data_IF_225343871791
#
_entry.id   IF_225343871791
#
_cell.length_a   1.000
_cell.length_b   1.000
_cell.length_c   1.000
_cell.angle_alpha   90.00
_cell.angle_beta   90.00
_cell.angle_gamma   90.00
#
_symmetry.space_group_name_H-M   'P 1'
#
loop_
_entity.id
_entity.type
_entity.pdbx_description
1 polymer ?
#
# COMPACT_ATOMS: atom_id res chain seq x y z
N UNK A 1 0.24 -4.05 15.36
CA UNK A 1 0.77 -3.79 14.60
C UNK A 1 1.07 -5.14 13.65
N UNK A 2 0.91 -5.52 12.62
CA UNK A 2 0.73 -6.34 11.65
C UNK A 2 2.33 -7.57 11.73
N UNK A 3 1.39 -8.43 12.12
CA UNK A 3 2.23 -9.57 11.71
C UNK A 3 1.95 -10.13 10.75
N UNK A 4 2.55 -9.93 9.50
CA UNK A 4 2.30 -10.49 8.16
C UNK A 4 2.44 -9.69 7.00
N UNK A 5 2.50 -8.81 7.08
CA UNK A 5 3.00 -7.47 6.07
C UNK A 5 4.42 -7.48 5.56
N UNK A 6 4.88 -7.95 5.14
CA UNK A 6 6.63 -7.84 4.84
C UNK A 6 6.89 -6.08 4.31
N UNK A 7 5.82 -5.47 4.16
CA UNK A 7 5.94 -4.17 4.25
C UNK A 7 5.90 -3.18 5.08
N UNK A 8 6.96 -3.04 6.13
CA UNK A 8 6.87 -1.90 7.06
C UNK A 8 8.09 -0.91 6.19
N UNK A 9 7.61 0.26 5.56
CA UNK A 9 8.26 1.32 5.33
C UNK A 9 8.53 2.29 6.39
N UNK A 10 9.15 2.02 6.82
CA UNK A 10 9.71 3.29 7.86
C UNK A 10 9.88 4.16 6.73
N UNK A 11 9.14 5.32 6.26
CA UNK A 11 9.27 6.36 5.27
C UNK A 11 10.11 7.39 6.55
N UNK A 12 10.99 7.45 7.09
CA UNK A 12 11.68 8.57 7.43
C UNK A 12 12.30 9.44 6.85
N UNK A 13 11.41 10.27 5.86
CA UNK A 13 11.74 11.31 4.98
C UNK A 13 12.31 12.38 6.02
N UNK A 14 14.01 12.45 6.03
CA UNK A 14 14.34 13.40 6.87
C UNK A 14 15.03 13.82 5.72
N UNK A 15 14.82 15.55 5.35
CA UNK A 15 15.49 16.37 4.57
C UNK A 15 16.77 16.77 5.09
N UNK A 16 17.59 16.97 5.08
CA UNK A 16 19.04 17.64 5.12
C UNK A 16 19.95 17.48 4.06
N UNK A 17 20.74 18.70 3.84
CA UNK A 17 22.17 18.12 2.78
C UNK A 17 23.18 17.54 3.43
N UNK A 18 23.08 16.39 4.66
CA UNK A 18 24.28 15.79 5.10
C UNK A 18 23.35 14.19 5.48
N UNK A 19 23.57 13.09 4.73
CA UNK A 19 23.40 12.42 4.51
C UNK A 19 23.87 11.54 5.96
N UNK A 20 25.26 11.46 5.99
CA UNK A 20 26.04 11.08 7.49
C UNK A 20 25.10 11.32 8.66
N UNK A 21 24.64 12.26 9.06
CA UNK A 21 23.85 12.52 10.28
C UNK A 21 22.50 12.17 10.52
N UNK A 22 21.93 11.41 9.45
CA UNK A 22 20.46 11.34 8.73
C UNK A 22 20.82 9.46 9.20
N UNK A 23 21.71 9.40 8.19
CA UNK A 23 21.76 7.47 8.35
C UNK A 23 22.14 7.44 9.54
N UNK A 24 22.99 7.62 10.69
CA UNK A 24 23.50 7.71 11.47
C UNK A 24 22.45 7.75 12.81
N UNK A 25 21.35 8.69 12.50
CA UNK A 25 19.91 8.54 13.69
C UNK A 25 19.12 8.11 13.10
N UNK A 26 18.71 7.29 11.45
CA UNK A 26 18.21 6.49 11.38
C UNK A 26 18.53 4.88 12.28
N UNK A 27 19.84 4.29 12.04
CA UNK A 27 20.24 3.33 12.26
C UNK A 27 20.46 3.20 13.84
N UNK A 28 20.39 4.67 14.73
CA UNK A 28 20.51 4.43 16.20
C UNK A 28 18.94 4.77 16.73
N UNK A 29 17.82 4.77 16.15
CA UNK A 29 16.57 4.95 16.25
C UNK A 29 16.63 3.38 15.88
N UNK A 30 17.03 2.45 15.02
CA UNK A 30 16.93 1.13 14.44
C UNK A 30 17.36 -0.07 15.38
N UNK A 31 18.52 0.07 15.70
CA UNK A 31 19.28 -0.66 16.65
C UNK A 31 19.47 -0.26 17.97
N UNK A 32 19.10 0.68 18.31
CA UNK A 32 19.41 0.98 20.19
C UNK A 32 17.68 1.66 20.53
N UNK A 33 16.69 0.87 19.74
CA UNK A 33 15.45 1.42 20.59
C UNK A 33 15.50 0.88 21.78
N UNK A 34 14.59 2.21 22.88
CA UNK A 34 14.52 2.00 24.03
C UNK A 34 13.74 1.13 24.60
N UNK A 35 12.93 1.45 24.34
CA UNK A 35 11.02 0.90 24.37
C UNK A 35 11.16 0.84 26.33
N UNK A 36 10.99 2.31 26.54
CA UNK A 36 10.94 2.34 28.10
C UNK A 36 9.09 2.34 28.28
N UNK A 37 8.77 1.75 29.30
CA UNK A 37 7.42 1.21 29.48
C UNK A 37 6.79 2.76 29.58
N UNK A 38 7.21 3.82 30.30
CA UNK A 38 6.54 5.43 30.16
C UNK A 38 6.49 5.64 28.60
N UNK A 39 7.32 5.35 28.01
CA UNK A 39 7.79 5.75 26.43
C UNK A 39 6.17 5.24 25.72
N UNK A 40 6.30 4.04 26.02
CA UNK A 40 5.21 2.75 25.44
C UNK A 40 3.88 3.50 25.92
N UNK A 41 3.71 3.70 27.28
CA UNK A 41 2.06 4.06 27.95
C UNK A 41 1.83 5.40 27.30
N UNK A 42 2.68 5.99 26.93
CA UNK A 42 2.52 7.67 26.45
C UNK A 42 2.21 7.25 24.38
N UNK A 43 2.60 6.53 24.11
CA UNK A 43 2.59 5.87 22.39
C UNK A 43 1.16 5.26 22.62
N UNK A 44 1.02 4.12 23.59
CA UNK A 44 -0.14 3.73 23.83
C UNK A 44 -1.77 4.81 23.71
N UNK A 45 -1.44 5.61 24.56
CA UNK A 45 -2.44 6.75 24.77
C UNK A 45 -2.84 7.38 23.15
N UNK A 46 -1.90 7.77 22.18
CA UNK A 46 -1.59 8.09 20.82
C UNK A 46 -2.69 7.42 20.31
N UNK A 47 -1.84 6.19 20.02
CA UNK A 47 -2.58 5.23 19.32
C UNK A 47 -4.03 4.95 19.87
N UNK A 48 -4.57 4.60 20.89
CA UNK A 48 -6.14 5.03 21.27
C UNK A 48 -6.74 6.04 20.37
N UNK A 49 -6.46 7.23 20.61
CA UNK A 49 -6.41 8.43 19.84
C UNK A 49 -7.04 8.30 18.32
N UNK A 50 -5.82 8.12 17.84
CA UNK A 50 -6.07 7.09 16.55
C UNK A 50 -6.71 6.42 16.22
N UNK A 51 -7.50 5.10 16.46
CA UNK A 51 -7.99 4.52 16.93
C UNK A 51 -9.71 4.99 17.12
N UNK A 52 -9.44 5.80 17.87
CA UNK A 52 -11.14 6.97 17.84
C UNK A 52 -11.55 7.47 16.54
N UNK A 53 -10.32 8.35 15.80
CA UNK A 53 -10.09 9.31 14.91
C UNK A 53 -10.60 8.76 14.07
N UNK A 54 -10.18 7.22 13.57
CA UNK A 54 -10.47 5.90 12.32
C UNK A 54 -11.72 5.62 12.37
N UNK A 55 -12.88 5.35 13.82
CA UNK A 55 -13.62 5.19 14.61
C UNK A 55 -14.84 6.00 14.09
N UNK A 56 -14.03 7.61 14.13
CA UNK A 56 -15.06 8.34 13.09
C UNK A 56 -15.28 9.32 12.11
N UNK A 57 -14.25 8.66 11.28
CA UNK A 57 -14.07 8.69 10.00
C UNK A 57 -15.03 7.69 9.27
N UNK A 58 -16.03 7.72 8.32
CA UNK A 58 -16.45 6.60 8.03
C UNK A 58 -16.19 6.02 6.81
N UNK A 59 -15.30 6.83 5.85
CA UNK A 59 -14.45 6.46 4.83
C UNK A 59 -12.95 5.43 5.05
N UNK A 60 -12.69 5.41 6.23
CA UNK A 60 -11.76 4.99 6.68
C UNK A 60 -12.60 3.56 7.54
N UNK A 61 -13.35 4.15 7.91
CA UNK A 61 -13.57 2.56 8.55
C UNK A 61 -14.77 1.62 7.91
N UNK A 62 -15.04 2.31 6.77
CA UNK A 62 -15.63 1.16 5.81
C UNK A 62 -14.26 0.62 4.72
N UNK A 63 -13.11 1.00 4.67
CA UNK A 63 -12.22 0.81 4.16
C UNK A 63 -11.31 -0.63 4.84
N UNK A 64 -11.64 -0.08 6.31
CA UNK A 64 -11.03 -1.30 7.05
C UNK A 64 -12.40 -2.12 7.37
N UNK A 65 -13.33 -2.41 7.65
CA UNK A 65 -14.36 -3.54 7.86
C UNK A 65 -14.15 -4.26 6.34
N UNK A 66 -14.44 -3.44 5.02
CA UNK A 66 -13.90 -4.32 4.18
C UNK A 66 -13.01 -5.11 3.89
N UNK A 67 -11.81 -4.43 4.67
CA UNK A 67 -10.31 -5.59 4.57
C UNK A 67 -10.72 -6.68 5.60
N UNK A 68 -11.12 -6.73 6.13
CA UNK A 68 -11.55 -7.32 7.88
C UNK A 68 -12.39 -8.71 7.00
N UNK A 69 -13.77 -8.17 5.89
CA UNK A 69 -14.54 -8.83 5.62
C UNK A 69 -13.81 -9.72 4.56
N UNK A 70 -13.09 -9.09 2.99
CA UNK A 70 -12.37 -10.05 2.48
C UNK A 70 -11.31 -10.74 2.28
N UNK A 71 -10.58 -10.62 3.32
CA UNK A 71 -9.58 -11.35 3.94
C UNK A 71 -9.84 -12.41 5.24
N UNK A 72 -10.93 -12.14 5.70
CA UNK A 72 -11.24 -13.05 6.71
C UNK A 72 -10.35 -14.39 6.39
N UNK A 73 -9.77 -14.55 8.03
CA UNK A 73 -9.05 -15.42 8.67
C UNK A 73 -7.43 -15.51 8.43
N UNK A 74 -7.17 -14.82 7.64
CA UNK A 74 -6.04 -13.99 7.43
C UNK A 74 -5.42 -12.98 8.01
N UNK A 75 -3.95 -12.41 8.51
CA UNK A 75 -4.19 -11.60 8.76
C UNK A 75 -3.94 -10.22 8.54
N UNK A 76 -4.53 -10.26 7.42
CA UNK A 76 -4.37 -8.51 6.55
C UNK A 76 -6.00 -8.44 6.92
N UNK A 77 -6.84 -9.35 7.79
CA UNK A 77 -8.48 -9.11 8.03
C UNK A 77 -7.84 -8.32 9.40
N UNK A 78 -6.92 -7.86 10.16
CA UNK A 78 -6.65 -7.68 11.12
C UNK A 78 -6.61 -5.58 11.44
N UNK A 79 -7.61 -5.14 12.00
CA UNK A 79 -7.34 -3.35 11.72
C UNK A 79 -5.76 -3.45 11.68
N UNK A 80 -5.53 -1.96 11.09
CA UNK A 80 -3.88 -1.61 10.82
C UNK A 80 -3.41 -1.05 12.32
N UNK A 81 -4.38 -0.37 12.75
CA UNK A 81 -3.80 0.20 14.17
C UNK A 81 -4.03 -0.76 15.47
N UNK A 82 -5.08 -2.00 15.14
CA UNK A 82 -4.94 -2.98 16.31
C UNK A 82 -6.16 -2.74 17.03
N UNK A 83 -6.39 -3.14 18.38
CA UNK A 83 -7.22 -2.91 18.90
C UNK A 83 -6.75 -3.16 20.32
N UNK A 84 -7.53 -2.23 21.05
CA UNK A 84 -7.43 -1.54 22.36
C UNK A 84 -6.73 -2.62 23.72
N UNK A 85 -7.59 -3.88 23.33
CA UNK A 85 -7.34 -5.28 24.23
C UNK A 85 -5.97 -5.74 24.35
N UNK A 86 -5.61 -5.35 22.70
CA UNK A 86 -4.04 -6.10 22.08
C UNK A 86 -2.79 -5.26 22.76
N UNK A 87 -3.77 -3.74 22.50
CA UNK A 87 -2.18 -2.78 23.17
C UNK A 87 -2.11 -2.71 24.43
N UNK A 88 -3.20 -2.58 25.26
CA UNK A 88 -3.07 -2.82 26.64
C UNK A 88 -2.18 -3.96 27.36
N UNK A 89 -1.50 -5.33 26.47
CA UNK A 89 -0.79 -6.35 26.60
C UNK A 89 0.61 -5.63 26.04
N UNK A 90 1.08 -4.80 25.24
CA UNK A 90 2.03 -4.63 24.89
C UNK A 90 2.96 -3.74 26.15
N UNK A 91 3.82 -4.04 25.94
CA UNK A 91 5.06 -3.15 27.17
C UNK A 91 6.15 -2.92 26.02
N UNK A 92 7.33 -2.91 26.83
CA UNK A 92 8.59 -2.32 26.41
C UNK A 92 9.44 -3.67 26.03
N UNK A 93 9.42 -5.06 27.18
CA UNK A 93 9.88 -6.07 26.93
C UNK A 93 9.31 -6.78 25.77
N UNK A 94 7.79 -6.88 25.60
CA UNK A 94 6.94 -7.39 24.42
C UNK A 94 7.77 -6.67 23.57
N UNK A 95 7.89 -5.30 23.26
CA UNK A 95 8.16 -4.42 21.65
C UNK A 95 10.01 -4.98 21.39
N UNK A 96 10.52 -4.92 23.05
CA UNK A 96 12.16 -5.66 22.41
C UNK A 96 12.26 -7.30 21.60
N UNK A 97 11.04 -8.16 22.33
CA UNK A 97 11.16 -9.89 21.87
C UNK A 97 10.66 -9.59 20.66
N UNK A 98 9.66 -8.23 20.06
CA UNK A 98 8.91 -8.76 18.83
C UNK A 98 10.15 -8.07 17.91
N UNK A 99 10.80 -6.99 18.15
CA UNK A 99 12.18 -6.38 17.08
C UNK A 99 12.99 -7.58 17.36
N UNK A 100 13.63 -8.16 18.04
CA UNK A 100 14.26 -9.46 18.01
C UNK A 100 14.29 -10.44 16.87
N UNK A 101 12.52 -10.59 16.95
CA UNK A 101 12.13 -11.92 16.48
C UNK A 101 11.96 -11.43 15.00
N UNK A 102 11.72 -10.21 14.63
CA UNK A 102 11.12 -9.79 13.07
C UNK A 102 12.20 -9.19 12.68
N UNK A 103 12.71 -8.33 13.35
CA UNK A 103 13.97 -7.11 12.33
C UNK A 103 15.27 -7.96 12.29
N UNK A 104 15.09 -8.93 10.59
CA UNK A 104 16.14 -10.02 10.25
C UNK A 104 16.79 -8.88 8.98
N UNK A 105 18.01 -9.68 8.43
CA UNK A 105 18.52 -9.14 7.40
C UNK A 105 17.56 -9.40 6.28
N UNK A 106 16.91 -10.59 6.04
CA UNK A 106 16.03 -11.40 5.11
C UNK A 106 14.40 -10.48 4.82
N UNK A 107 14.72 -9.30 5.71
CA UNK A 107 12.92 -8.74 5.76
C UNK A 107 13.46 -6.92 5.86
N UNK A 108 14.76 -6.94 5.48
CA UNK A 108 15.03 -5.42 5.31
C UNK A 108 15.53 -5.33 4.14
N UNK A 109 14.95 -4.11 3.78
CA UNK A 109 15.30 -3.57 2.55
C UNK A 109 16.02 -1.99 3.03
N UNK A 110 17.41 -1.43 2.36
CA UNK A 110 17.76 -0.18 2.78
C UNK A 110 17.80 0.60 1.43
N UNK A 111 16.91 1.38 1.22
CA UNK A 111 17.02 1.88 -0.18
C UNK A 111 17.66 3.60 -0.05
N UNK A 112 18.14 3.42 -0.93
CA UNK A 112 18.62 5.27 -0.74
C UNK A 112 18.15 6.02 -2.29
N UNK A 113 17.74 6.95 -1.93
CA UNK A 113 17.55 8.22 -2.98
C UNK A 113 18.21 9.50 -2.83
N UNK A 114 18.50 10.52 -3.84
CA UNK A 114 19.15 11.87 -3.33
C UNK A 114 20.73 12.00 -3.89
N UNK A 115 21.36 13.08 -2.85
CA UNK A 115 22.66 13.16 -3.31
C UNK A 115 23.57 12.78 -2.08
N UNK A 116 24.16 11.63 -2.14
CA UNK A 116 24.95 10.60 -1.63
C UNK A 116 26.57 9.73 -2.49
N UNK A 117 27.21 9.54 -1.58
CA UNK A 117 28.68 8.82 -2.24
C UNK A 117 28.41 7.62 -2.00
N UNK A 118 29.27 6.65 -3.19
CA UNK A 118 29.21 5.33 -3.14
C UNK A 118 29.61 4.96 -1.86
N UNK A 119 30.77 5.25 -0.79
CA UNK A 119 31.62 5.84 0.33
C UNK A 119 30.25 6.11 1.50
N UNK A 120 29.36 6.41 1.76
CA UNK A 120 28.06 6.66 2.29
C UNK A 120 27.34 5.24 2.27
N UNK A 121 27.01 4.92 1.08
CA UNK A 121 26.13 4.06 1.05
C UNK A 121 27.01 2.36 1.88
N UNK A 122 28.07 2.39 1.49
CA UNK A 122 28.78 1.43 2.04
C UNK A 122 28.82 1.52 3.12
N UNK A 123 29.28 2.45 4.38
CA UNK A 123 29.16 3.09 5.52
C UNK A 123 27.69 2.35 5.88
N UNK A 124 26.56 2.66 5.15
CA UNK A 124 25.40 2.58 6.15
C UNK A 124 24.50 0.91 5.98
N UNK A 125 25.49 0.63 4.72
CA UNK A 125 25.16 -0.74 4.49
C UNK A 125 25.98 -2.04 5.50
N UNK A 126 27.25 -1.57 6.23
CA UNK A 126 28.09 -2.03 6.86
C UNK A 126 27.31 -2.12 8.78
N UNK A 127 26.80 -0.81 8.77
CA UNK A 127 25.68 -1.18 10.13
C UNK A 127 24.95 -2.33 9.79
N UNK A 128 24.50 -2.74 9.25
CA UNK A 128 23.58 -3.86 9.36
C UNK A 128 23.83 -5.09 8.81
N UNK A 129 25.50 -4.96 8.70
CA UNK A 129 26.30 -6.47 8.35
C UNK A 129 26.23 -7.50 9.89
N UNK A 130 26.08 -6.77 10.92
CA UNK A 130 25.47 -7.22 12.18
C UNK A 130 24.81 -8.15 12.28
N UNK A 131 23.35 -8.35 11.38
CA UNK A 131 22.14 -8.74 12.23
C UNK A 131 22.07 -10.33 11.73
N UNK A 132 21.28 -11.04 12.61
CA UNK A 132 21.88 -12.07 12.84
C UNK A 132 20.12 -12.84 11.62
N UNK A 133 20.81 -13.37 10.76
CA UNK A 133 19.68 -14.23 9.97
C UNK A 133 19.09 -15.73 10.88
N UNK A 134 18.12 -15.50 11.01
CA UNK A 134 17.20 -16.42 11.71
C UNK A 134 16.13 -17.53 10.84
N UNK A 135 15.71 -18.58 11.05
CA UNK A 135 14.71 -19.20 10.28
C UNK A 135 13.18 -18.44 10.37
N UNK A 136 12.50 -18.37 9.30
CA UNK A 136 11.02 -17.93 9.72
C UNK A 136 10.16 -18.71 8.68
N UNK A 137 9.19 -18.92 9.21
CA UNK A 137 7.91 -19.23 8.28
C UNK A 137 7.80 -18.22 7.51
N UNK A 138 7.24 -18.75 5.89
CA UNK A 138 6.63 -18.02 5.10
C UNK A 138 5.35 -17.48 5.68
N UNK A 139 4.73 -16.50 5.41
CA UNK A 139 3.33 -16.21 5.54
C UNK A 139 2.39 -16.67 3.77
N UNK A 140 1.61 -17.33 4.80
CA UNK A 140 0.50 -18.08 4.24
C UNK A 140 -0.32 -16.78 3.14
N UNK A 141 -0.53 -17.73 1.93
CA UNK A 141 -1.35 -16.68 0.99
C UNK A 141 -2.68 -16.03 2.20
N UNK A 142 -3.20 -15.31 1.27
CA UNK A 142 -4.68 -14.50 2.03
C UNK A 142 -5.61 -15.13 0.45
N UNK A 143 -6.65 -15.62 0.87
CA UNK A 143 -7.82 -15.87 -0.01
C UNK A 143 -9.08 -14.61 0.11
N UNK A 144 -9.39 -14.18 -1.15
CA UNK A 144 -10.63 -13.48 -1.44
C UNK A 144 -11.70 -14.04 -0.81
N UNK A 145 -12.55 -13.55 0.55
CA UNK A 145 -13.86 -14.74 0.72
C UNK A 145 -14.70 -13.32 0.67
N UNK A 146 -15.81 -13.99 -0.04
CA UNK A 146 -16.70 -13.21 -0.12
C UNK A 146 -17.75 -13.13 0.91
N UNK A 147 -18.47 -11.60 1.24
CA UNK A 147 -19.26 -11.55 2.08
C UNK A 147 -20.13 -10.47 2.73
N UNK A 148 -20.84 -9.85 3.48
CA UNK A 148 -21.38 -8.55 3.51
C UNK A 148 -21.00 -8.58 5.05
N UNK A 149 -20.90 -7.08 5.72
CA UNK A 149 -20.07 -6.37 6.64
C UNK A 149 -21.30 -5.32 6.89
N UNK A 150 -22.19 -4.91 7.87
CA UNK A 150 -22.65 -3.43 8.04
C UNK A 150 -22.86 -3.01 9.76
N UNK A 151 -22.10 -2.11 9.47
CA UNK A 151 -22.25 -1.49 10.83
C UNK A 151 -23.20 -0.20 10.91
N UNK A 152 -23.93 -0.42 11.95
CA UNK A 152 -25.04 1.15 11.96
C UNK A 152 -24.36 1.90 13.01
N UNK A 153 -24.11 3.15 12.54
CA UNK A 153 -23.53 4.65 12.64
C UNK A 153 -24.91 5.67 12.97
N UNK A 154 -24.86 6.28 13.58
CA UNK A 154 -25.94 7.66 13.37
C UNK A 154 -24.53 8.84 12.70
N UNK A 155 -25.01 9.01 11.10
CA UNK A 155 -24.47 10.07 10.10
C UNK A 155 -25.23 10.18 9.23
N UNK A 156 -25.01 11.16 8.89
CA UNK A 156 -25.73 11.78 7.98
C UNK A 156 -26.26 10.71 6.09
N UNK A 157 -25.13 10.70 5.71
CA UNK A 157 -24.76 9.64 5.03
C UNK A 157 -24.43 8.65 5.10
N UNK A 158 -25.30 7.58 4.22
CA UNK A 158 -24.39 5.61 4.25
C UNK A 158 -23.41 5.71 3.38
N UNK A 159 -21.78 5.32 3.83
CA UNK A 159 -21.03 4.93 2.79
C UNK A 159 -21.10 3.60 2.78
N UNK A 160 -20.78 3.43 1.78
CA UNK A 160 -20.88 1.79 0.83
C UNK A 160 -19.26 1.17 0.09
N UNK A 161 -19.10 0.30 0.41
CA UNK A 161 -17.85 -0.20 -0.54
C UNK A 161 -17.96 -1.66 -0.73
N UNK A 162 -17.66 -1.70 -2.14
CA UNK A 162 -17.83 -2.73 -3.01
C UNK A 162 -16.55 -3.73 -3.20
N UNK A 163 -16.60 -4.70 -3.03
CA UNK A 163 -15.10 -5.40 -3.09
C UNK A 163 -15.40 -6.47 -4.39
N UNK A 164 -13.97 -6.39 -5.09
CA UNK A 164 -14.24 -7.68 -6.10
C UNK A 164 -12.37 -8.26 -5.84
N UNK A 165 -12.76 -9.91 -6.31
CA UNK A 165 -11.23 -10.19 -6.48
C UNK A 165 -10.17 -9.51 -7.39
N UNK A 166 -8.91 -9.22 -6.59
CA UNK A 166 -7.99 -8.64 -6.98
C UNK A 166 -7.09 -9.30 -7.49
N UNK A 167 -5.88 -9.03 -8.20
CA UNK A 167 -4.27 -9.23 -8.39
C UNK A 167 -3.38 -9.49 -7.30
N UNK A 168 -2.66 -10.12 -7.32
CA UNK A 168 -1.37 -9.75 -6.47
C UNK A 168 -0.46 -8.78 -6.99
N UNK A 169 0.45 -7.92 -5.69
CA UNK A 169 1.30 -6.88 -6.85
C UNK A 169 2.74 -7.79 -7.23
N UNK A 170 2.40 -9.07 -7.52
CA UNK A 170 3.35 -9.33 -8.47
C UNK A 170 2.81 -10.00 -9.63
N UNK A 171 1.59 -9.97 -9.68
CA UNK A 171 0.74 -10.49 -10.94
C UNK A 171 0.90 -8.97 -11.98
N UNK A 172 1.59 -9.37 -13.10
CA UNK A 172 1.66 -8.60 -14.23
C UNK A 172 0.77 -7.55 -14.55
N UNK A 173 -0.68 -8.61 -14.45
CA UNK A 173 -2.21 -7.90 -14.86
C UNK A 173 -2.24 -6.75 -14.06
N UNK A 174 -1.69 -6.46 -13.49
CA UNK A 174 -2.51 -5.07 -11.98
C UNK A 174 -1.92 -4.05 -12.42
N UNK A 175 -0.64 -3.81 -13.76
CA UNK A 175 -1.13 -2.94 -14.52
C UNK A 175 -2.39 -2.44 -15.41
N UNK A 176 -2.81 -3.47 -15.85
CA UNK A 176 -4.30 -3.64 -16.52
C UNK A 176 -5.03 -3.57 -15.78
N UNK A 177 -5.07 -4.15 -14.60
CA UNK A 177 -6.68 -3.51 -13.37
C UNK A 177 -6.01 -1.94 -12.81
N UNK A 178 -5.21 -1.56 -12.97
CA UNK A 178 -4.79 0.08 -12.52
C UNK A 178 -5.39 0.84 -13.76
N UNK A 179 -5.34 0.40 -14.87
CA UNK A 179 -5.81 1.26 -16.08
C UNK A 179 -7.62 0.89 -16.13
N UNK A 180 -7.69 -0.53 -15.72
CA UNK A 180 -9.60 -0.54 -15.43
C UNK A 180 -9.98 0.55 -14.38
N UNK A 181 -9.61 0.99 -13.57
CA UNK A 181 -9.61 1.50 -12.14
C UNK A 181 -9.69 2.80 -12.49
N UNK A 182 -8.69 3.17 -13.15
CA UNK A 182 -8.53 4.36 -13.58
C UNK A 182 -10.11 5.19 -14.54
N UNK A 183 -10.17 4.21 -15.62
CA UNK A 183 -11.29 4.48 -16.53
C UNK A 183 -12.60 4.22 -15.80
N UNK A 184 -12.57 3.27 -15.11
CA UNK A 184 -13.72 3.01 -13.90
C UNK A 184 -14.19 4.37 -13.20
N UNK A 185 -13.20 4.82 -12.10
CA UNK A 185 -13.34 5.56 -11.06
C UNK A 185 -12.45 6.68 -10.72
N UNK A 186 -11.46 7.05 -11.53
CA UNK A 186 -9.83 7.18 -11.07
C UNK A 186 -10.17 8.49 -11.44
N UNK A 187 -11.51 9.23 -11.55
CA UNK A 187 -11.41 10.98 -11.80
C UNK A 187 -12.89 10.90 -12.11
N UNK A 188 -12.84 12.94 -12.90
CA UNK A 188 -14.28 12.93 -13.00
C UNK A 188 -14.69 13.05 -14.11
N UNK A 189 -13.97 12.53 -15.54
CA UNK A 189 -13.61 11.89 -16.75
C UNK A 189 -14.32 10.02 -16.60
N UNK A 190 -14.13 9.52 -15.63
CA UNK A 190 -14.59 8.22 -15.31
C UNK A 190 -16.22 7.73 -15.51
N UNK A 191 -16.42 6.35 -15.56
CA UNK A 191 -17.46 6.15 -16.14
C UNK A 191 -18.79 6.17 -14.53
N UNK A 192 -18.07 5.66 -13.75
CA UNK A 192 -18.85 6.12 -12.68
C UNK A 192 -19.36 7.43 -12.01
N UNK A 193 -18.04 8.26 -12.24
CA UNK A 193 -18.06 9.32 -11.57
C UNK A 193 -19.48 10.23 -12.61
N UNK A 194 -19.50 9.73 -13.69
CA UNK A 194 -20.27 10.16 -14.96
C UNK A 194 -21.67 10.18 -14.83
N UNK A 195 -21.97 8.61 -14.66
CA UNK A 195 -23.02 8.01 -14.51
C UNK A 195 -23.70 8.00 -13.41
N UNK A 196 -23.17 8.16 -12.16
CA UNK A 196 -23.90 7.67 -11.29
C UNK A 196 -23.97 9.15 -10.43
N UNK A 197 -22.20 9.88 -10.22
CA UNK A 197 -22.75 11.40 -9.88
C UNK A 197 -22.99 12.35 -11.10
N UNK A 198 -22.99 12.55 -11.97
CA UNK A 198 -23.24 13.87 -12.51
C UNK A 198 -24.09 13.83 -13.53
N UNK A 199 -24.64 12.56 -14.16
CA UNK A 199 -26.08 12.17 -14.96
C UNK A 199 -27.06 12.26 -13.97
N UNK A 200 -26.44 11.33 -12.73
CA UNK A 200 -28.32 10.73 -11.53
C UNK A 200 -28.11 11.34 -10.61
N UNK A 201 -27.10 12.32 -10.17
CA UNK A 201 -27.11 12.92 -8.68
C UNK A 201 -27.43 12.29 -7.93
N UNK A 202 -27.36 10.82 -7.55
CA UNK A 202 -27.05 9.45 -6.64
C UNK A 202 -26.05 9.70 -5.71
N UNK A 203 -24.70 10.06 -5.35
CA UNK A 203 -23.93 10.25 -4.52
C UNK A 203 -23.14 11.92 -4.83
N UNK A 204 -22.20 12.31 -3.67
CA UNK A 204 -21.36 12.94 -3.44
C UNK A 204 -20.33 12.67 -3.83
N UNK A 205 -19.57 11.64 -3.39
CA UNK A 205 -18.50 10.83 -3.65
C UNK A 205 -18.62 9.76 -4.59
N UNK A 206 -17.71 9.16 -5.22
CA UNK A 206 -17.65 8.04 -5.85
C UNK A 206 -16.24 7.87 -6.84
N UNK A 207 -15.78 6.57 -6.20
CA UNK A 207 -14.33 6.35 -6.66
C UNK A 207 -14.01 4.54 -6.91
N UNK A 208 -12.91 4.38 -7.98
CA UNK A 208 -12.66 2.91 -8.08
C UNK A 208 -10.86 2.84 -7.42
N UNK A 209 -10.28 1.82 -6.83
CA UNK A 209 -9.43 1.65 -6.19
C UNK A 209 -9.07 0.09 -6.53
N UNK A 210 -7.12 -0.07 -6.39
CA UNK A 210 -7.12 -1.64 -6.36
C UNK A 210 -5.98 -1.50 -5.05
N UNK A 211 -6.57 -2.81 -4.36
CA UNK A 211 -5.41 -2.89 -3.18
C UNK A 211 -4.68 -4.20 -3.54
N UNK A 212 -3.61 -4.35 -3.82
CA UNK A 212 -2.26 -5.17 -4.01
C UNK A 212 -1.51 -5.19 -2.58
N UNK A 213 -1.50 -6.88 -2.01
CA UNK A 213 -0.30 -7.15 -1.36
C UNK A 213 0.21 -8.48 -1.98
N UNK A 214 1.10 -8.89 -1.62
CA UNK A 214 2.27 -9.85 -2.30
C UNK A 214 1.77 -10.74 -2.65
N UNK A 215 0.19 -11.39 -2.22
CA UNK A 215 0.15 -12.99 -2.61
C UNK A 215 -1.74 -12.54 -3.34
N UNK A 216 -2.09 -11.67 -2.95
CA UNK A 216 -3.56 -11.21 -3.20
C UNK A 216 -3.40 -9.87 -3.07
N UNK A 217 -4.95 -9.38 -3.81
CA UNK A 217 -5.83 -7.87 -3.68
C UNK A 217 -7.27 -7.91 -3.92
N UNK A 218 -7.42 -7.10 -4.07
CA UNK A 218 -9.03 -6.94 -4.30
C UNK A 218 -9.04 -5.57 -5.31
N UNK A 219 -10.17 -5.38 -6.07
CA UNK A 219 -10.90 -4.17 -6.45
C UNK A 219 -11.86 -3.79 -5.67
N UNK A 220 -11.56 -2.30 -5.29
CA UNK A 220 -12.60 -1.44 -4.55
C UNK A 220 -13.47 -0.56 -5.38
N UNK A 221 -14.78 -0.28 -4.92
CA UNK A 221 -15.50 0.97 -5.23
C UNK A 221 -15.99 1.54 -4.18
N UNK A 222 -15.66 2.51 -3.59
CA UNK A 222 -16.25 3.83 -2.54
C UNK A 222 -17.07 4.44 -3.09
N UNK A 223 -18.09 4.83 -2.64
CA UNK A 223 -19.75 5.82 -2.40
C UNK A 223 -19.84 6.11 -1.25
N UNK A 224 -19.85 7.22 -1.07
CA UNK A 224 -21.01 7.81 -0.02
C UNK A 224 -22.36 8.72 -0.58
N UNK A 225 -23.61 7.74 0.12
CA UNK A 225 -24.64 8.26 -0.47
C UNK A 225 -25.91 8.81 0.20
N UNK A 226 -26.90 9.16 -0.26
CA UNK A 226 -28.42 9.49 0.73
C UNK A 226 -29.02 7.81 1.07
N UNK A 227 -29.66 7.79 1.88
CA UNK A 227 -30.35 6.46 2.39
C UNK A 227 -31.43 6.35 0.72
N UNK A 228 -32.18 7.23 0.31
CA UNK A 228 -32.87 6.77 -0.53
C UNK A 228 -32.26 6.42 -1.86
N UNK A 229 -31.38 7.49 -2.10
CA UNK A 229 -30.47 6.59 -3.09
C UNK A 229 -30.01 5.36 -3.42
N UNK A 230 -29.66 4.74 -2.69
CA UNK A 230 -28.92 3.56 -2.16
C UNK A 230 -28.93 2.53 -3.32
N UNK A 231 -30.38 2.35 -3.00
CA UNK A 231 -30.32 0.87 -4.17
C UNK A 231 -30.32 1.24 -5.31
N UNK A 232 -30.68 2.46 -5.97
CA UNK A 232 -30.43 2.74 -7.27
C UNK A 232 -29.33 3.35 -7.63
N UNK A 233 -28.28 3.64 -6.57
CA UNK A 233 -27.00 3.68 -6.59
C UNK A 233 -26.29 2.79 -6.99
N UNK A 234 -26.65 1.19 -6.20
CA UNK A 234 -25.88 -0.05 -6.28
C UNK A 234 -25.98 -0.63 -7.66
N UNK A 235 -27.11 -0.79 -7.79
CA UNK A 235 -27.65 -1.14 -9.51
C UNK A 235 -27.20 -0.33 -10.62
N UNK A 236 -26.47 1.43 -10.40
CA UNK A 236 -26.26 1.86 -11.61
C UNK A 236 -24.35 1.43 -11.10
N UNK A 237 -24.01 1.47 -10.23
CA UNK A 237 -22.09 1.07 -9.93
C UNK A 237 -22.40 -0.32 -10.70
N UNK A 238 -22.77 -0.93 -10.00
CA UNK A 238 -23.16 -2.68 -10.45
C UNK A 238 -23.13 -2.32 -12.28
N UNK A 239 -24.26 -2.19 -12.77
CA UNK A 239 -24.23 -1.92 -14.60
C UNK A 239 -22.91 -1.41 -14.55
N UNK A 240 -22.26 -0.32 -14.67
CA UNK A 240 -21.38 0.66 -14.77
C UNK A 240 -20.37 -0.37 -14.83
N UNK A 241 -19.79 -1.25 -13.65
CA UNK A 241 -18.79 -2.86 -13.53
C UNK A 241 -18.73 -3.59 -14.43
N UNK A 242 -20.13 -3.86 -15.07
CA UNK A 242 -20.29 -5.06 -15.82
C UNK A 242 -20.24 -4.65 -17.03
N UNK A 243 -20.35 -3.15 -17.87
CA UNK A 243 -20.24 -2.82 -19.01
C UNK A 243 -18.82 -3.14 -19.69
N UNK A 244 -17.64 -3.06 -18.73
CA UNK A 244 -16.65 -3.42 -19.80
C UNK A 244 -16.49 -4.91 -20.17
N UNK A 245 -17.12 -5.55 -19.44
CA UNK A 245 -16.84 -7.15 -19.50
C UNK A 245 -17.72 -7.24 -20.72
N UNK A 246 -19.24 -6.63 -20.84
CA UNK A 246 -19.93 -6.89 -22.30
C UNK A 246 -19.47 -6.17 -23.34
N UNK A 247 -18.67 -4.99 -23.17
CA UNK A 247 -18.78 -3.85 -24.78
C UNK A 247 -17.10 -3.63 -24.54
N UNK A 248 -16.34 -4.14 -23.78
CA UNK A 248 -15.09 -3.29 -23.03
C UNK A 248 -14.58 -2.11 -22.99
N UNK A 249 -13.74 -1.34 -23.41
CA UNK A 249 -13.51 -0.02 -23.07
C UNK A 249 -13.44 0.77 -24.27
N UNK A 250 -13.46 2.14 -24.28
CA UNK A 250 -13.00 2.54 -26.00
C UNK A 250 -11.88 2.78 -25.90
N UNK A 251 -10.74 3.16 -27.10
CA UNK A 251 -9.91 3.49 -27.14
C UNK A 251 -9.51 4.74 -26.72
N UNK A 252 -10.45 5.83 -26.70
CA UNK A 252 -10.18 6.88 -26.06
C UNK A 252 -10.13 6.83 -25.01
N UNK A 253 -10.85 6.13 -24.15
CA UNK A 253 -10.76 5.77 -22.68
C UNK A 253 -9.22 5.38 -22.04
N UNK A 254 -8.92 4.39 -22.91
CA UNK A 254 -7.82 3.66 -22.83
C UNK A 254 -6.40 4.67 -23.05
N UNK A 255 -6.54 5.43 -23.74
CA UNK A 255 -5.17 6.49 -23.70
C UNK A 255 -4.93 7.73 -22.64
N UNK A 256 -6.44 7.82 -22.55
CA UNK A 256 -6.73 9.19 -21.24
C UNK A 256 -6.15 8.41 -20.59
N UNK A 257 -6.84 7.28 -19.87
CA UNK A 257 -6.17 6.76 -19.01
C UNK A 257 -4.45 5.79 -18.55
N UNK A 258 -3.68 5.83 -20.08
CA UNK A 258 -2.32 5.50 -20.11
C UNK A 258 -1.81 7.00 -19.73
N UNK A 259 -2.09 7.79 -20.81
CA UNK A 259 -1.74 9.15 -20.32
C UNK A 259 -1.59 10.02 -19.08
N UNK A 260 -2.75 9.40 -18.81
CA UNK A 260 -2.50 9.67 -17.17
C UNK A 260 -1.75 9.54 -16.06
N UNK A 261 -1.53 7.79 -16.22
CA UNK A 261 -0.57 6.60 -15.37
C UNK A 261 0.59 7.18 -15.68
N UNK A 262 0.95 7.26 -16.93
CA UNK A 262 2.76 8.23 -17.56
C UNK A 262 2.64 9.50 -16.28
N UNK A 263 1.58 10.03 -16.41
CA UNK A 263 2.34 11.64 -16.32
C UNK A 263 2.19 11.64 -14.38
N UNK A 264 1.20 10.57 -13.78
CA UNK A 264 1.40 10.31 -12.61
C UNK A 264 2.84 9.67 -12.01
N UNK A 265 2.97 8.73 -13.05
CA UNK A 265 4.70 7.95 -12.37
C UNK A 265 5.56 9.25 -12.79
N UNK A 266 5.73 10.14 -13.96
CA UNK A 266 6.78 11.02 -14.21
C UNK A 266 6.76 11.71 -13.01
N UNK A 267 5.64 13.12 -12.78
CA UNK A 267 5.79 13.38 -11.46
C UNK A 267 6.30 13.04 -10.22
N UNK A 268 5.94 11.45 -9.90
CA UNK A 268 6.22 10.77 -8.59
C UNK A 268 7.83 10.66 -8.89
N UNK A 269 8.48 10.39 -10.24
CA UNK A 269 10.29 10.52 -10.15
C UNK A 269 10.61 12.19 -9.64
N UNK A 270 9.55 13.05 -9.65
CA UNK A 270 10.43 14.22 -9.00
C UNK A 270 10.72 14.10 -8.10
N UNK A 271 10.10 13.44 -7.06
CA UNK A 271 10.29 13.34 -5.38
C UNK A 271 11.18 11.91 -5.00
N UNK A 272 12.17 12.67 -4.33
CA UNK A 272 13.73 11.53 -4.38
C UNK A 272 13.54 10.57 -2.69
N UNK A 273 11.70 10.60 -2.48
CA UNK A 273 11.11 10.11 -1.37
C UNK A 273 10.63 9.14 -2.16
N UNK A 274 9.81 9.28 -2.89
CA UNK A 274 9.12 8.54 -4.64
C UNK A 274 9.98 7.48 -5.25
N UNK A 275 11.43 7.74 -5.70
CA UNK A 275 12.16 7.13 -6.16
C UNK A 275 12.90 5.93 -4.92
N UNK A 276 12.96 6.77 -3.83
CA UNK A 276 13.72 5.55 -2.66
C UNK A 276 12.64 4.79 -2.57
N UNK A 277 10.98 5.16 -2.39
CA UNK A 277 10.29 3.57 -2.01
C UNK A 277 9.90 3.06 -2.94
N UNK A 278 10.20 3.17 -4.43
CA UNK A 278 10.27 2.64 -5.47
C UNK A 278 11.13 1.56 -5.77
N UNK A 279 12.46 1.83 -5.25
CA UNK A 279 13.88 0.90 -5.50
C UNK A 279 13.61 0.39 -4.51
N UNK A 280 13.34 0.25 -3.49
CA UNK A 280 12.57 -0.08 -1.91
C UNK A 280 11.65 -1.50 -2.30
N UNK A 281 10.53 -0.90 -3.47
CA UNK A 281 9.36 -1.76 -3.56
C UNK A 281 9.98 -3.03 -4.65
N UNK A 282 10.69 -2.55 -5.28
CA UNK A 282 11.38 -3.46 -6.50
C UNK A 282 12.38 -4.45 -6.20
N UNK A 283 13.04 -4.10 -4.77
CA UNK A 283 13.96 -5.25 -4.54
C UNK A 283 12.89 -6.35 -3.50
N UNK A 284 12.05 -6.00 -2.59
CA UNK A 284 11.36 -6.33 -2.33
C UNK A 284 10.31 -7.69 -2.95
N UNK A 285 10.26 -7.21 -4.05
CA UNK A 285 9.43 -7.77 -5.06
C UNK A 285 9.89 -8.58 -6.69
N UNK A 286 11.37 -8.77 -6.77
CA UNK A 286 12.06 -9.17 -7.16
C UNK A 286 11.62 -8.11 -9.07
N UNK A 287 12.69 -7.49 -9.17
CA UNK A 287 12.06 -6.07 -10.19
C UNK A 287 12.57 -6.96 -11.20
N UNK A 288 13.11 -8.13 -11.76
CA UNK A 288 13.11 -8.16 -12.96
C UNK A 288 11.69 -8.78 -13.63
N UNK A 289 10.48 -9.31 -12.76
CA UNK A 289 9.58 -9.46 -13.07
C UNK A 289 8.48 -7.96 -13.03
N UNK A 290 9.05 -6.93 -12.46
CA UNK A 290 8.43 -5.21 -12.47
C UNK A 290 8.72 -4.78 -14.08
N UNK A 291 10.27 -4.99 -13.98
CA UNK A 291 10.49 -4.39 -15.03
C UNK A 291 10.08 -5.09 -16.75
N UNK A 292 10.05 -6.35 -17.11
CA UNK A 292 9.52 -6.64 -17.68
C UNK A 292 7.83 -6.74 -18.11
N UNK A 293 7.80 -6.56 -16.95
CA UNK A 293 6.26 -5.93 -17.09
C UNK A 293 5.75 -4.72 -17.35
N UNK A 294 6.65 -3.28 -17.57
CA UNK A 294 6.66 -2.05 -17.52
C UNK A 294 6.77 -1.62 -19.16
N UNK A 295 7.58 -2.78 -20.54
CA UNK A 295 7.67 -2.61 -21.14
C UNK A 295 6.39 -1.87 -22.12
N UNK A 296 5.29 -3.01 -21.91
CA UNK A 296 4.21 -2.59 -22.51
C UNK A 296 3.68 -1.62 -22.12
N UNK A 297 4.33 -0.69 -21.38
CA UNK A 297 3.17 0.64 -20.38
C UNK A 297 4.40 1.46 -21.21
N UNK A 298 5.43 1.54 -21.72
CA UNK A 298 6.16 2.69 -21.43
C UNK A 298 6.95 2.78 -22.85
N UNK A 299 6.84 2.21 -24.00
CA UNK A 299 7.42 2.20 -24.86
C UNK A 299 8.87 2.85 -25.38
N UNK A 300 9.45 2.77 -24.60
CA UNK A 300 10.67 3.47 -24.64
C UNK A 300 11.81 3.46 -23.21
N UNK A 301 12.82 2.51 -22.59
CA UNK A 301 13.69 2.64 -21.69
C UNK A 301 13.58 3.52 -20.51
N UNK A 302 13.52 3.61 -19.48
CA UNK A 302 13.35 4.10 -18.29
C UNK A 302 14.86 3.83 -17.29
N UNK A 303 15.45 4.33 -17.33
CA UNK A 303 17.01 4.10 -16.59
C UNK A 303 16.67 3.65 -15.13
N UNK A 304 16.85 2.58 -14.85
CA UNK A 304 17.56 1.92 -13.61
C UNK A 304 19.48 2.00 -14.30
N UNK A 305 20.09 2.95 -14.35
CA UNK A 305 21.52 2.42 -14.56
C UNK A 305 21.95 3.59 -14.15
N UNK A 306 22.54 4.00 -12.83
CA UNK A 306 23.15 4.53 -12.87
C UNK A 306 24.62 3.38 -12.60
N UNK A 307 25.68 3.26 -13.56
CA UNK A 307 26.61 1.96 -14.14
C UNK A 307 27.57 1.80 -12.59
N UNK A 308 27.56 2.76 -11.78
CA UNK A 308 28.51 2.97 -10.80
C UNK A 308 28.12 2.41 -9.13
N UNK A 309 26.90 1.62 -9.14
CA UNK A 309 26.43 0.73 -8.22
C UNK A 309 27.09 -1.10 -8.06
N UNK A 310 27.53 -1.35 -7.54
CA UNK A 310 27.80 -2.49 -7.78
C UNK A 310 26.88 -3.33 -6.42
N UNK A 311 26.21 -2.92 -6.72
CA UNK A 311 24.34 -3.50 -5.63
C UNK A 311 23.59 -3.54 -6.84
N UNK A 312 23.70 -3.11 -8.17
CA UNK A 312 23.11 -3.26 -8.96
C UNK A 312 23.03 -4.72 -9.85
N UNK A 313 23.79 -5.34 -9.60
CA UNK A 313 23.87 -7.42 -9.66
C UNK A 313 23.92 -8.00 -8.26
N UNK A 314 22.78 -8.66 -7.54
CA UNK A 314 22.69 -9.37 -6.37
C UNK A 314 22.79 -10.33 -7.69
N UNK A 315 23.94 -11.41 -7.16
CA UNK A 315 24.29 -12.81 -7.65
C UNK A 315 22.77 -13.14 -8.49
N UNK A 316 22.40 -13.15 -9.36
CA UNK A 316 21.79 -14.75 -9.76
C UNK A 316 21.95 -15.69 -8.67
N UNK A 317 21.29 -15.96 -7.88
CA UNK A 317 21.29 -17.63 -7.61
C UNK A 317 21.24 -18.47 -8.06
N UNK A 318 21.96 -18.79 -8.66
CA UNK A 318 22.01 -20.60 -9.92
C UNK A 318 21.47 -21.18 -9.40
N UNK A 319 21.03 -22.08 -10.28
CA UNK A 319 20.11 -22.92 -10.36
C UNK A 319 19.90 -23.94 -9.42
#
# INVERSE_FOLDING_TARGET
>A
KRSGSRNKFCSGGLYSRRLRCKGFLLCDMFFHSRFDDADVETERGVILEEIGMYEDNPEDLCAERLAGAVFKGSPLARPILGRKATLDKMDGAWLRAYQRAHYRPDRIVVALAGSFTDADAVELAGRFAGLEARPHTAARAAAYVPGVVVKKKAIEQNHLTLAFPGLSFADPRRFQLQLLSSILGGGMSSRLFQQVREQKGLCYSIYSYGTCHDNTGYFGVYTALGRETEGQALDTILAVIREPTEHGVTQAELDRAREQSKANVLMGLESAQSHMSSLGRGEVLDEDAIIAARPALWGGRLFCSHPAFPWGKVPRRGG
#
